data_IF_232815893504
#
_entry.id   IF_232815893504
#
_cell.length_a   1.000
_cell.length_b   1.000
_cell.length_c   1.000
_cell.angle_alpha   90.00
_cell.angle_beta   90.00
_cell.angle_gamma   90.00
#
_symmetry.space_group_name_H-M   'P 1'
#
loop_
_entity.id
_entity.type
_entity.pdbx_description
1 polymer ?
#
# COMPACT_ATOMS: atom_id res chain seq x y z
N UNK A 1 -22.23 -0.25 -2.71
CA UNK A 1 -21.82 -0.61 -1.01
C UNK A 1 -20.57 0.35 -0.98
N UNK A 2 -20.31 0.95 0.61
CA UNK A 2 -19.32 1.69 0.93
C UNK A 2 -17.64 0.76 1.12
N UNK A 3 -17.06 1.26 -0.06
CA UNK A 3 -15.73 0.45 -0.16
C UNK A 3 -14.80 1.11 0.61
N UNK A 4 -14.20 0.29 1.52
CA UNK A 4 -12.65 1.15 2.07
C UNK A 4 -11.44 0.24 1.81
N UNK A 5 -10.58 1.41 0.88
CA UNK A 5 -9.18 0.46 0.83
C UNK A 5 -7.85 0.45 1.75
N UNK A 6 -7.82 -0.66 1.43
CA UNK A 6 -6.88 -0.85 2.15
C UNK A 6 -5.19 -0.59 1.71
N UNK A 7 -4.09 0.47 2.54
CA UNK A 7 -3.18 1.17 1.47
C UNK A 7 -1.73 0.67 2.71
N UNK A 8 -1.39 0.17 2.30
CA UNK A 8 0.34 -0.11 2.90
C UNK A 8 1.02 0.75 2.41
N UNK A 9 2.00 0.75 3.50
CA UNK A 9 2.39 2.19 3.61
C UNK A 9 4.39 1.31 3.93
N UNK A 10 5.03 1.61 2.41
CA UNK A 10 6.25 1.12 3.10
C UNK A 10 7.08 2.35 2.60
N UNK A 11 7.89 2.61 3.58
CA UNK A 11 9.02 3.73 3.91
C UNK A 11 10.19 3.34 4.23
N UNK A 12 11.07 4.02 4.26
CA UNK A 12 12.83 3.58 4.10
C UNK A 12 13.04 3.87 5.77
N UNK A 13 13.67 4.60 6.37
CA UNK A 13 14.46 4.11 7.67
C UNK A 13 13.92 5.39 9.04
N UNK A 14 14.30 5.75 9.77
CA UNK A 14 14.27 6.72 11.18
C UNK A 14 14.17 8.09 10.35
N UNK A 15 14.39 8.68 9.20
CA UNK A 15 14.34 9.45 8.79
C UNK A 15 13.08 9.99 8.15
N UNK A 16 11.95 9.22 8.28
CA UNK A 16 10.22 9.21 7.73
C UNK A 16 9.71 9.44 8.59
N UNK A 17 9.74 9.38 10.44
CA UNK A 17 9.23 8.99 11.46
C UNK A 17 7.73 10.45 11.31
N UNK A 18 8.04 11.31 10.99
CA UNK A 18 6.76 12.31 10.85
C UNK A 18 6.03 11.93 9.80
N UNK A 19 6.77 11.97 8.12
CA UNK A 19 6.13 11.45 7.23
C UNK A 19 4.96 9.82 7.10
N UNK A 20 5.29 8.82 8.08
CA UNK A 20 4.72 8.14 8.41
C UNK A 20 3.41 8.45 9.25
N UNK A 21 3.69 8.99 10.16
CA UNK A 21 2.50 9.16 11.10
C UNK A 21 1.53 10.04 10.30
N UNK A 22 1.75 11.37 9.49
CA UNK A 22 1.13 11.98 8.63
C UNK A 22 0.22 10.79 7.41
N UNK A 23 1.02 10.22 7.25
CA UNK A 23 0.47 9.12 5.69
C UNK A 23 -0.77 8.56 6.30
N UNK A 24 -0.49 7.74 7.84
CA UNK A 24 -1.33 7.19 8.51
C UNK A 24 -2.36 7.71 9.19
N UNK A 25 -2.61 8.96 9.33
CA UNK A 25 -3.01 9.91 9.63
C UNK A 25 -4.74 10.58 8.08
N UNK A 26 -3.24 10.87 7.51
CA UNK A 26 -4.28 10.99 6.15
C UNK A 26 -5.11 9.73 5.58
N UNK A 27 -4.63 8.69 5.12
CA UNK A 27 -5.78 7.73 4.99
C UNK A 27 -6.42 7.59 5.85
N UNK A 28 -6.49 7.09 7.14
CA UNK A 28 -7.86 6.95 8.01
C UNK A 28 -8.84 8.71 8.03
N UNK A 29 -7.88 9.64 7.66
CA UNK A 29 -8.87 10.75 7.51
C UNK A 29 -9.81 10.32 6.06
N UNK A 30 -9.26 10.16 5.06
CA UNK A 30 -10.03 9.78 3.96
C UNK A 30 -10.81 8.92 3.86
N UNK A 31 -11.30 8.28 5.32
CA UNK A 31 -11.42 6.80 5.64
C UNK A 31 -11.47 5.59 4.86
N UNK A 32 -10.11 5.19 4.59
CA UNK A 32 -9.50 4.15 4.22
C UNK A 32 -8.82 3.52 5.57
N UNK A 33 -8.23 2.31 5.39
CA UNK A 33 -7.28 1.61 6.41
C UNK A 33 -5.83 1.54 5.61
N UNK A 34 -4.93 1.95 6.78
CA UNK A 34 -3.54 2.31 6.91
C UNK A 34 -3.12 1.17 7.39
N UNK A 35 -2.43 0.24 6.44
CA UNK A 35 -1.76 -1.37 6.95
C UNK A 35 -0.15 -0.72 6.59
N UNK A 36 1.21 -1.83 7.38
CA UNK A 36 2.72 -1.46 6.90
C UNK A 36 3.40 -1.24 8.11
N UNK A 37 4.23 -0.67 7.76
CA UNK A 37 5.30 -0.27 8.75
C UNK A 37 5.03 1.07 9.73
N UNK A 38 4.98 1.53 10.58
CA UNK A 38 5.42 2.65 11.50
C UNK A 38 3.75 2.58 12.16
N UNK A 39 2.53 2.03 11.66
CA UNK A 39 1.39 1.86 12.75
C UNK A 39 1.71 1.97 14.17
N UNK A 40 2.85 0.96 14.61
CA UNK A 40 3.29 0.82 16.30
C UNK A 40 4.07 1.63 16.42
N UNK A 41 4.22 2.13 17.48
CA UNK A 41 5.10 2.98 18.28
C UNK A 41 6.80 2.34 18.47
N UNK A 42 6.99 1.34 18.01
CA UNK A 42 8.04 0.51 18.52
C UNK A 42 9.26 0.04 17.82
N UNK A 43 8.94 0.49 16.04
CA UNK A 43 9.89 -0.06 15.39
C UNK A 43 10.53 -1.69 15.33
N UNK A 44 9.46 -2.42 15.55
CA UNK A 44 10.20 -3.80 16.24
C UNK A 44 10.04 -4.49 14.49
N UNK A 45 10.77 -4.87 14.33
CA UNK A 45 11.34 -6.17 13.56
C UNK A 45 9.49 -6.92 13.01
N UNK A 46 9.19 -6.71 11.79
CA UNK A 46 8.04 -7.91 11.73
C UNK A 46 8.66 -9.12 11.25
N UNK A 47 8.01 -10.27 11.23
CA UNK A 47 8.44 -11.53 10.70
C UNK A 47 8.08 -11.46 9.38
N UNK A 48 8.58 -11.82 8.24
CA UNK A 48 8.44 -11.68 6.86
C UNK A 48 7.15 -12.11 6.23
N UNK A 49 6.72 -12.86 6.77
CA UNK A 49 5.45 -13.61 6.18
C UNK A 49 4.31 -12.58 7.15
N UNK A 50 4.24 -11.80 8.19
CA UNK A 50 3.52 -10.72 8.54
C UNK A 50 3.70 -10.03 7.42
N UNK A 51 4.27 -8.98 6.80
CA UNK A 51 4.91 -8.15 6.05
C UNK A 51 4.23 -8.62 4.88
N UNK A 52 4.32 -9.87 3.81
CA UNK A 52 3.69 -10.32 3.02
C UNK A 52 2.26 -10.41 2.69
N UNK A 53 1.80 -10.56 4.04
CA UNK A 53 0.04 -11.09 4.23
C UNK A 53 -0.42 -9.79 3.62
N UNK A 54 0.09 -8.47 4.84
CA UNK A 54 -0.52 -7.39 4.66
C UNK A 54 0.02 -6.64 3.47
N UNK A 55 0.87 -6.71 2.19
CA UNK A 55 1.07 -6.30 0.96
C UNK A 55 0.21 -6.96 0.29
N UNK A 56 -0.30 -8.58 0.70
CA UNK A 56 -1.40 -9.20 0.02
C UNK A 56 -2.52 -9.05 -0.15
N UNK A 57 -3.24 -8.43 1.21
CA UNK A 57 -4.46 -8.16 1.41
C UNK A 57 -4.91 -6.18 1.20
N UNK A 58 -3.71 -5.49 0.86
CA UNK A 58 -3.68 -3.49 0.30
C UNK A 58 -4.35 -4.09 -1.11
N UNK A 59 -4.82 -2.72 -1.01
CA UNK A 59 -5.23 -2.46 -2.77
C UNK A 59 -4.23 -1.89 -3.26
N UNK A 60 -3.62 -0.45 -2.50
CA UNK A 60 -2.91 -0.06 -2.98
C UNK A 60 -1.28 0.14 -2.21
N UNK A 61 -0.52 0.29 -2.70
CA UNK A 61 1.03 0.46 -2.31
C UNK A 61 1.48 1.81 -2.39
N UNK A 62 2.19 2.47 -1.14
CA UNK A 62 2.88 3.59 -1.05
C UNK A 62 3.98 3.65 -0.81
N UNK A 63 5.01 3.93 -1.44
CA UNK A 63 6.83 3.72 -1.21
C UNK A 63 7.03 5.17 -0.26
N UNK A 64 7.60 5.91 0.62
CA UNK A 64 8.10 7.06 1.16
C UNK A 64 9.41 6.62 1.05
N UNK A 65 10.40 7.19 0.06
CA UNK A 65 11.87 7.87 -0.29
C UNK A 65 12.34 9.04 0.91
N UNK A 66 13.00 8.67 1.78
CA UNK A 66 13.86 9.26 2.51
C UNK A 66 15.24 9.43 2.08
N UNK A 67 16.36 9.23 2.95
CA UNK A 67 17.75 9.30 2.14
C UNK A 67 18.45 8.19 2.82
N UNK A 68 17.96 7.41 3.87
CA UNK A 68 18.20 6.26 4.31
C UNK A 68 17.36 4.83 3.45
N UNK A 69 19.01 3.94 3.69
CA UNK A 69 18.02 2.32 2.44
C UNK A 69 17.56 1.77 3.25
N UNK A 70 17.03 1.75 4.61
CA UNK A 70 16.39 0.84 5.91
C UNK A 70 17.52 -0.80 6.19
N UNK A 71 16.86 -1.50 6.74
CA UNK A 71 17.27 -2.53 7.04
C UNK A 71 16.98 -3.42 5.88
N UNK A 72 18.41 -4.16 6.23
CA UNK A 72 19.22 -5.56 5.72
C UNK A 72 18.15 -5.98 5.42
N UNK A 73 18.16 -7.42 4.74
CA UNK A 73 17.28 -8.78 4.98
C UNK A 73 18.55 -9.25 5.38
N UNK A 74 18.12 -10.59 6.29
CA UNK A 74 19.21 -11.47 6.59
C UNK A 74 20.23 -12.05 5.46
N UNK A 75 19.97 -12.10 4.53
CA UNK A 75 20.86 -12.48 2.67
C UNK A 75 21.44 -11.19 2.96
N UNK A 76 21.52 -10.08 3.00
CA UNK A 76 21.96 -9.16 2.65
C UNK A 76 21.96 -8.24 1.31
N UNK A 77 20.98 -9.06 0.40
CA UNK A 77 20.34 -9.21 -1.01
C UNK A 77 19.81 -7.24 -1.17
N UNK A 78 18.80 -7.36 -0.58
CA UNK A 78 18.25 -5.95 -0.55
C UNK A 78 17.72 -5.43 1.05
N UNK A 79 17.02 -3.93 1.00
CA UNK A 79 16.68 -3.69 1.91
C UNK A 79 15.23 -4.36 2.31
N UNK A 80 14.79 -4.07 3.54
CA UNK A 80 13.14 -4.56 3.48
C UNK A 80 12.22 -3.89 2.65
N UNK A 81 12.29 -2.13 2.78
CA UNK A 81 11.42 -1.18 2.06
C UNK A 81 11.53 -1.77 0.63
N UNK A 82 12.87 -2.10 -0.21
CA UNK A 82 13.29 -2.29 -1.53
C UNK A 82 12.39 -3.51 -1.65
N UNK A 83 12.60 -4.59 -0.81
CA UNK A 83 12.26 -5.77 -1.28
C UNK A 83 10.28 -6.04 -1.03
N UNK A 84 10.14 -4.86 -0.35
CA UNK A 84 8.43 -4.70 -0.18
C UNK A 84 8.12 -4.23 -1.70
N UNK A 85 9.22 -3.33 -2.06
CA UNK A 85 8.26 -2.34 -3.28
C UNK A 85 8.60 -3.40 -4.50
N UNK A 86 9.33 -4.78 -4.45
CA UNK A 86 9.17 -5.41 -5.65
C UNK A 86 8.15 -6.26 -5.72
N UNK A 87 8.15 -6.84 -4.33
CA UNK A 87 6.64 -7.63 -4.07
C UNK A 87 5.63 -7.57 -4.21
N UNK A 88 5.32 -5.95 -4.23
CA UNK A 88 3.71 -5.04 -4.38
C UNK A 88 3.77 -5.27 -5.79
N UNK A 89 5.04 -5.39 -6.40
CA UNK A 89 4.96 -4.73 -8.31
C UNK A 89 4.70 -6.51 -8.69
N UNK A 90 5.26 -7.61 -8.32
CA UNK A 90 5.14 -8.95 -8.55
C UNK A 90 3.35 -9.46 -9.01
N UNK A 91 3.25 -9.09 -7.44
CA UNK A 91 1.95 -8.56 -7.22
C UNK A 91 0.82 -7.99 -8.41
N UNK A 92 0.78 -7.02 -9.23
CA UNK A 92 0.66 -6.02 -9.58
C UNK A 92 -0.15 -5.38 -8.71
N UNK A 93 0.05 -5.46 -7.97
CA UNK A 93 -0.42 -3.88 -6.80
C UNK A 93 -0.49 -2.31 -7.78
N UNK A 94 -1.36 -1.82 -7.93
CA UNK A 94 -0.88 -0.34 -8.35
C UNK A 94 -0.29 0.53 -7.01
N UNK A 95 0.89 1.02 -7.38
CA UNK A 95 2.36 1.53 -6.70
C UNK A 95 2.51 3.29 -6.98
N UNK A 96 2.64 4.26 -6.49
CA UNK A 96 3.26 5.33 -6.58
C UNK A 96 4.30 5.96 -5.50
N UNK A 97 5.03 7.09 -5.31
CA UNK A 97 5.48 7.01 -4.55
C UNK A 97 6.25 8.55 -3.85
N UNK A 98 6.56 8.84 -2.63
CA UNK A 98 6.58 10.24 -2.23
C UNK A 98 8.54 9.86 -1.68
N UNK A 99 8.83 11.36 -2.42
CA UNK A 99 10.32 11.42 -2.20
C UNK A 99 10.91 12.64 -1.73
N UNK A 100 11.20 12.53 -0.98
CA UNK A 100 11.77 14.11 -0.28
C UNK A 100 12.40 14.60 -1.28
N UNK A 101 12.77 15.61 -1.09
CA UNK A 101 13.40 16.35 -1.85
C UNK A 101 15.04 16.18 -0.65
N UNK A 102 16.17 16.78 -1.79
CA UNK A 102 17.70 17.44 -1.65
C UNK A 102 17.92 18.26 -0.52
N UNK A 103 16.27 19.27 -0.48
CA UNK A 103 16.39 21.03 0.04
C UNK A 103 16.30 19.67 1.99
N UNK A 104 15.18 18.59 1.69
CA UNK A 104 14.39 18.50 2.89
C UNK A 104 15.73 17.26 3.58
N UNK A 105 15.93 16.67 2.89
CA UNK A 105 16.64 15.75 3.13
C UNK A 105 18.38 17.04 3.66
N UNK A 106 18.67 17.60 3.23
CA UNK A 106 19.56 18.38 4.26
C UNK A 106 19.31 19.34 5.67
N UNK A 107 18.29 19.60 5.95
CA UNK A 107 17.60 19.94 7.03
C UNK A 107 17.45 18.38 8.01
N UNK A 108 17.95 17.27 7.62
CA UNK A 108 17.80 16.11 8.76
C UNK A 108 18.98 15.99 8.91
N UNK A 109 19.37 15.48 10.25
CA UNK A 109 20.09 15.36 11.33
C UNK A 109 21.48 14.15 11.19
N UNK A 110 21.27 13.93 9.92
CA UNK A 110 21.91 12.66 9.07
C UNK A 110 23.11 12.94 8.06
N UNK A 111 24.08 12.47 8.23
CA UNK A 111 25.28 11.90 7.18
C UNK A 111 24.32 10.40 6.27
N UNK A 112 23.65 10.91 5.03
CA UNK A 112 23.15 9.87 4.18
C UNK A 112 24.60 9.09 3.40
N UNK A 113 25.25 10.11 3.34
CA UNK A 113 26.46 9.84 1.99
C UNK A 113 27.70 8.79 2.71
N UNK A 114 27.23 8.84 3.89
CA UNK A 114 28.79 8.32 4.88
C UNK A 114 28.15 6.87 4.85
N UNK A 115 26.86 6.99 4.59
CA UNK A 115 26.53 4.94 5.13
C UNK A 115 26.59 4.01 3.50
N UNK A 116 27.03 3.02 4.33
CA UNK A 116 27.79 2.11 3.48
C UNK A 116 26.59 1.58 2.39
N UNK A 117 25.20 1.64 3.11
CA UNK A 117 24.38 1.22 1.82
C UNK A 117 23.94 2.38 0.98
N UNK A 118 24.74 3.33 0.37
CA UNK A 118 24.03 4.69 -0.17
C UNK A 118 24.21 4.52 -1.87
N UNK A 119 25.06 3.51 -1.86
CA UNK A 119 25.29 3.21 -3.31
C UNK A 119 23.55 2.45 -4.00
N UNK A 120 23.41 1.37 -3.23
CA UNK A 120 22.69 0.27 -2.90
C UNK A 120 21.29 1.66 -3.17
N UNK A 121 20.89 2.31 -1.73
CA UNK A 121 19.98 2.94 -2.17
C UNK A 121 19.86 3.96 -3.28
N UNK A 122 20.46 4.32 -3.87
CA UNK A 122 20.88 5.71 -4.94
C UNK A 122 19.95 4.83 -6.27
N UNK A 123 20.70 3.56 -6.35
CA UNK A 123 19.94 2.09 -7.30
C UNK A 123 18.23 2.30 -7.25
N UNK A 124 18.44 1.73 -5.88
CA UNK A 124 17.00 1.89 -5.57
C UNK A 124 15.91 3.06 -5.87
N UNK A 125 16.18 4.24 -5.65
CA UNK A 125 15.62 5.14 -5.79
C UNK A 125 15.56 5.72 -6.84
N UNK A 126 16.37 5.94 -7.74
CA UNK A 126 16.10 5.36 -9.36
C UNK A 126 15.09 4.63 -10.11
N UNK A 127 15.26 3.32 -9.75
CA UNK A 127 14.45 2.21 -9.79
C UNK A 127 13.09 2.85 -9.80
N UNK A 128 12.67 3.28 -8.36
CA UNK A 128 11.29 3.64 -7.96
C UNK A 128 11.06 4.75 -9.46
N UNK A 129 11.82 5.64 -9.44
CA UNK A 129 11.15 6.99 -10.20
C UNK A 129 10.97 6.46 -11.67
N UNK A 130 11.57 5.68 -12.52
CA UNK A 130 11.41 5.60 -13.48
C UNK A 130 10.10 3.89 -13.73
N UNK A 131 9.67 3.81 -12.71
CA UNK A 131 8.73 2.54 -12.15
C UNK A 131 7.38 3.11 -12.27
N UNK A 132 7.28 3.97 -11.45
CA UNK A 132 5.86 4.85 -10.85
C UNK A 132 5.89 6.55 -11.24
N UNK A 133 4.65 6.96 -10.98
CA UNK A 133 4.31 8.09 -10.04
C UNK A 133 5.04 8.86 -9.37
N UNK A 134 5.59 9.61 -9.22
CA UNK A 134 6.34 10.78 -7.76
C UNK A 134 5.85 11.97 -7.46
N UNK A 135 5.95 11.91 -6.52
CA UNK A 135 5.41 12.86 -5.88
C UNK A 135 6.79 14.03 -4.88
N UNK A 136 7.19 14.85 -4.94
CA UNK A 136 8.31 15.70 -4.43
C UNK A 136 7.55 16.04 -3.10
N UNK A 137 8.52 16.15 -1.75
CA UNK A 137 8.21 16.30 -0.62
C UNK A 137 9.35 17.17 0.00
N UNK A 138 9.03 18.07 -0.13
CA UNK A 138 9.81 19.29 0.72
C UNK A 138 9.19 19.79 2.09
N UNK A 139 8.15 18.99 2.18
CA UNK A 139 7.45 19.59 3.72
C UNK A 139 6.38 18.13 4.15
N UNK A 140 6.36 17.81 5.50
CA UNK A 140 5.69 16.95 6.12
C UNK A 140 4.26 17.42 5.24
N UNK A 141 3.39 18.29 5.22
CA UNK A 141 2.13 18.53 4.94
C UNK A 141 2.19 18.36 3.02
N UNK A 142 3.08 18.30 2.39
CA UNK A 142 2.94 17.48 1.24
C UNK A 142 2.46 16.36 0.84
N UNK A 143 2.97 15.50 2.25
CA UNK A 143 2.02 13.86 2.31
C UNK A 143 0.89 14.03 2.28
N UNK A 144 0.22 14.71 3.24
CA UNK A 144 -0.94 15.12 3.12
C UNK A 144 -1.71 15.09 2.19
N UNK A 145 -1.60 16.38 1.45
CA UNK A 145 -1.87 16.73 0.30
C UNK A 145 -2.36 15.73 -1.01
N UNK A 146 -0.54 14.99 -1.14
CA UNK A 146 -0.88 13.84 -2.19
C UNK A 146 -1.84 13.21 -2.03
N UNK A 147 -1.39 12.46 -0.56
CA UNK A 147 -2.60 11.10 -0.24
C UNK A 147 -4.24 11.61 -0.33
N UNK A 148 -4.43 12.68 0.24
CA UNK A 148 -5.73 13.27 -0.43
C UNK A 148 -6.36 13.49 -1.58
N UNK A 149 -4.83 13.83 -2.44
CA UNK A 149 -6.04 13.70 -4.11
C UNK A 149 -5.74 12.62 -4.89
N UNK A 150 -4.26 11.49 -4.61
CA UNK A 150 -4.40 10.32 -4.79
C UNK A 150 -5.43 9.22 -4.16
N UNK A 151 -5.91 9.14 -3.24
CA UNK A 151 -6.97 8.57 -2.65
C UNK A 151 -8.41 8.69 -3.24
N UNK A 152 -8.73 9.73 -3.57
CA UNK A 152 -9.81 10.05 -4.00
C UNK A 152 -9.93 9.30 -5.62
N UNK A 153 -8.59 9.69 -6.52
CA UNK A 153 -8.24 9.22 -7.73
C UNK A 153 -9.13 7.39 -7.28
N UNK A 154 -7.62 6.86 -6.48
CA UNK A 154 -8.00 5.36 -6.43
C UNK A 154 -9.19 5.19 -6.05
N UNK A 155 -9.79 5.64 -4.62
CA UNK A 155 -11.53 5.29 -4.49
C UNK A 155 -12.58 4.91 -5.96
N UNK A 156 -12.00 5.84 -6.64
CA UNK A 156 -13.01 5.74 -8.21
C UNK A 156 -12.64 4.46 -8.66
N UNK A 157 -11.89 3.92 -8.63
CA UNK A 157 -11.37 2.58 -9.25
C UNK A 157 -12.28 1.42 -9.35
N UNK A 158 -12.90 0.74 -10.24
CA UNK A 158 -13.60 -0.32 -10.07
C UNK A 158 -12.64 -1.60 -10.18
N UNK A 159 -11.81 -1.70 -10.69
CA UNK A 159 -9.71 -2.79 -10.61
C UNK A 159 -9.96 -3.12 -8.87
N UNK A 160 -10.29 -2.39 -8.04
CA UNK A 160 -9.82 -2.49 -6.66
C UNK A 160 -11.08 -2.91 -5.53
N UNK A 161 -10.33 -3.87 -5.09
CA UNK A 161 -11.65 -4.99 -4.84
C UNK A 161 -12.18 -4.10 -3.33
N UNK A 162 -11.39 -3.23 -2.44
CA UNK A 162 -11.62 -3.24 -1.32
C UNK A 162 -12.15 -3.77 -0.49
N UNK A 163 -12.56 -3.56 0.99
CA UNK A 163 -13.08 -3.98 2.03
C UNK A 163 -14.51 -3.23 2.22
N UNK A 164 -15.47 -3.97 2.48
CA UNK A 164 -16.99 -3.53 2.75
C UNK A 164 -17.85 -4.17 3.70
N UNK A 165 -18.55 -3.24 4.91
CA UNK A 165 -19.34 -3.90 5.89
C UNK A 165 -19.96 -5.03 5.36
N UNK A 166 -19.85 -6.10 6.10
CA UNK A 166 -20.83 -7.34 5.97
C UNK A 166 -22.11 -6.82 5.88
N UNK A 167 -22.44 -5.70 6.60
CA UNK A 167 -24.05 -4.76 6.24
C UNK A 167 -24.43 -4.69 5.29
N UNK A 168 -23.57 -4.23 4.01
CA UNK A 168 -22.95 -3.58 2.89
C UNK A 168 -23.69 -4.81 1.99
N UNK A 169 -23.19 -5.85 2.24
CA UNK A 169 -23.64 -6.82 1.13
C UNK A 169 -24.95 -7.70 0.94
N UNK A 170 -25.77 -7.43 -0.18
CA UNK A 170 -27.16 -8.55 -0.03
C UNK A 170 -27.10 -9.76 0.18
N UNK A 171 -27.92 -9.97 1.14
CA UNK A 171 -28.58 -10.97 1.43
C UNK A 171 -27.99 -12.70 0.28
N UNK A 172 -26.89 -13.06 0.84
CA UNK A 172 -26.78 -13.86 -0.59
C UNK A 172 -27.31 -15.42 -0.10
N UNK A 173 -27.83 -15.55 1.30
CA UNK A 173 -28.76 -16.47 1.58
C UNK A 173 -29.89 -16.70 0.34
N UNK A 174 -30.31 -15.44 0.61
CA UNK A 174 -32.01 -15.44 -0.48
C UNK A 174 -31.45 -15.56 -1.77
N UNK A 175 -30.22 -15.19 -2.17
CA UNK A 175 -29.53 -15.02 -3.64
C UNK A 175 -29.18 -16.20 -3.88
N UNK A 176 -28.95 -17.68 -2.89
CA UNK A 176 -28.67 -18.77 -3.06
C UNK A 176 -29.84 -19.62 -3.27
N UNK A 177 -30.82 -19.53 -2.61
CA UNK A 177 -31.96 -20.28 -2.47
C UNK A 177 -32.78 -19.80 -4.01
N UNK A 178 -32.84 -18.42 -4.07
CA UNK A 178 -33.45 -18.25 -5.32
C UNK A 178 -32.77 -18.70 -6.66
N UNK A 179 -31.27 -18.95 -6.69
CA UNK A 179 -30.84 -19.64 -7.56
C UNK A 179 -31.21 -21.30 -7.78
N UNK A 180 -31.17 -21.67 -6.76
CA UNK A 180 -31.31 -23.34 -6.43
C UNK A 180 -33.34 -23.31 -6.79
N UNK A 181 -33.69 -22.37 -6.88
CA UNK A 181 -35.09 -22.70 -7.91
C UNK A 181 -35.52 -22.53 -8.74
N UNK A 182 -34.49 -21.19 -9.46
CA UNK A 182 -34.43 -21.02 -11.02
C UNK A 182 -33.94 -22.36 -11.71
N UNK A 183 -32.49 -23.08 -10.69
CA UNK A 183 -32.03 -24.55 -11.24
C UNK A 183 -33.09 -25.26 -11.49
N UNK A 184 -33.85 -25.61 -10.66
CA UNK A 184 -35.22 -26.57 -10.34
C UNK A 184 -35.87 -26.29 -11.55
N UNK A 185 -36.49 -25.19 -11.44
CA UNK A 185 -37.61 -24.89 -13.00
C UNK A 185 -37.16 -25.03 -14.26
N UNK A 186 -35.36 -24.54 -14.38
CA UNK A 186 -35.24 -25.01 -15.80
C UNK A 186 -34.65 -26.79 -15.85
N UNK A 187 -34.30 -27.40 -15.05
CA UNK A 187 -34.37 -28.91 -15.27
C UNK A 187 -36.09 -29.51 -15.49
N UNK A 188 -36.87 -28.48 -14.84
CA UNK A 188 -38.11 -28.93 -15.78
C UNK A 188 -38.44 -28.74 -16.92
N UNK A 189 -38.54 -27.77 -17.19
CA UNK A 189 -38.61 -27.04 -18.71
C UNK A 189 -37.73 -27.50 -19.74
N UNK A 190 -36.47 -27.90 -19.16
CA UNK A 190 -35.85 -28.88 -20.17
C UNK A 190 -36.13 -30.27 -20.36
N UNK A 191 -36.99 -30.72 -19.12
CA UNK A 191 -37.80 -32.43 -19.58
C UNK A 191 -38.79 -32.07 -19.94
N UNK A 192 -39.64 -31.32 -20.32
CA UNK A 192 -40.48 -30.35 -20.63
C UNK A 192 -40.93 -30.73 -21.89
N UNK A 193 -39.68 -30.05 -22.82
CA UNK A 193 -39.31 -30.21 -24.00
C UNK A 193 -38.92 -30.94 -24.69
N UNK A 194 -38.61 -32.21 -24.05
CA UNK A 194 -38.05 -33.66 -24.58
C UNK A 194 -39.13 -34.90 -24.91
#
# INVERSE_FOLDING_TARGET
MRKKLQIYISSTFVDLVAERQIAVEAILKAGHIPAGIGIDPFFLERPMDTIKRWIDESDVFITILGGLYGNMLPDESKSYPHWEYDYAGELGKPRFALVLTDEALRQQPYDFVGVSSYEKFQEFKQSVMEDVAIFHIAEEWHVRWVLHEKLKEYKGRDDLGGWVSGKDIPDVQKLLEENARLKAELEQYKRADK
#
